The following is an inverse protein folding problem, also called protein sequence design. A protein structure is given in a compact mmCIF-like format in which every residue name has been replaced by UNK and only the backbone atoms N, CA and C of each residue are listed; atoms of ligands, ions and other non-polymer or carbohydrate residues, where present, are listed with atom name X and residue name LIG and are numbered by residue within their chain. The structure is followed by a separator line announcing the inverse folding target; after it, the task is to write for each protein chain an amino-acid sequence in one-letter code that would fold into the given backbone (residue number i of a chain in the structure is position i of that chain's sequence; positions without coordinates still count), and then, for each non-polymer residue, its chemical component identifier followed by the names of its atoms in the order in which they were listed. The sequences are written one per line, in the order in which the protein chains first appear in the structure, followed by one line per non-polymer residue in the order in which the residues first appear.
data_IF_305977677324
#
_entry.id   IF_305977677324
#
_cell.length_a   1.000
_cell.length_b   1.000
_cell.length_c   1.000
_cell.angle_alpha   90.00
_cell.angle_beta   90.00
_cell.angle_gamma   90.00
#
_symmetry.space_group_name_H-M   'P 1'
#
loop_
_entity.id
_entity.type
_entity.pdbx_description
1 polymer ?
#
# COMPACT_ATOMS: atom_id res chain seq x y z
N UNK A 1 -12.96 8.34 25.04
CA UNK A 1 -12.22 6.87 24.05
C UNK A 1 -11.36 6.34 24.56
N UNK A 2 -10.67 4.93 24.60
CA UNK A 2 -9.82 4.57 24.83
C UNK A 2 -8.46 4.83 23.77
N UNK A 3 -7.42 4.89 24.64
CA UNK A 3 -6.43 5.89 23.77
C UNK A 3 -5.87 5.07 22.42
N UNK A 4 -6.28 3.59 22.96
CA UNK A 4 -5.79 2.77 21.52
C UNK A 4 -7.27 2.64 20.81
N UNK A 5 -8.20 2.79 21.41
CA UNK A 5 -9.42 2.91 19.75
C UNK A 5 -9.24 4.47 19.11
N UNK A 6 -8.68 5.36 19.64
CA UNK A 6 -8.40 6.92 18.47
C UNK A 6 -6.90 6.37 17.81
N UNK A 7 -6.03 5.75 18.32
CA UNK A 7 -4.85 5.66 17.62
C UNK A 7 -5.08 4.52 16.50
N UNK A 8 -6.05 3.65 16.90
CA UNK A 8 -6.50 2.98 15.63
C UNK A 8 -7.43 3.58 14.82
N UNK A 9 -8.06 4.20 15.13
CA UNK A 9 -8.88 4.99 13.77
C UNK A 9 -8.12 6.15 13.00
N UNK A 10 -6.93 6.41 13.71
CA UNK A 10 -5.92 7.65 13.11
C UNK A 10 -5.38 6.94 12.15
N UNK A 11 -4.84 5.90 12.52
CA UNK A 11 -4.37 4.88 11.79
C UNK A 11 -5.24 4.49 10.42
N UNK A 12 -6.31 4.19 11.01
CA UNK A 12 -7.68 3.62 9.21
C UNK A 12 -8.06 4.72 8.34
N UNK A 13 -7.89 5.92 9.09
CA UNK A 13 -8.55 7.32 8.53
C UNK A 13 -7.02 7.70 7.42
N UNK A 14 -5.87 7.29 7.79
CA UNK A 14 -4.19 7.30 7.50
C UNK A 14 -3.80 6.55 6.24
N UNK A 15 -4.64 5.33 6.65
CA UNK A 15 -4.56 4.57 5.49
C UNK A 15 -5.27 4.58 4.39
N UNK A 16 -6.43 5.26 4.72
CA UNK A 16 -7.35 5.24 3.56
C UNK A 16 -6.79 6.55 2.84
N UNK A 17 -6.58 7.62 3.31
CA UNK A 17 -5.60 8.94 2.63
C UNK A 17 -4.60 7.79 1.28
N UNK A 18 -3.76 7.46 2.13
CA UNK A 18 -2.87 7.05 1.49
C UNK A 18 -3.55 5.70 0.38
N UNK A 19 -4.00 5.14 0.84
CA UNK A 19 -4.90 4.55 -0.51
C UNK A 19 -5.33 5.27 -1.43
N UNK A 20 -6.80 5.91 -1.39
CA UNK A 20 -6.90 6.98 -2.38
C UNK A 20 -5.81 8.19 -2.88
N UNK A 21 -4.73 7.56 -2.84
CA UNK A 21 -3.43 8.89 -3.19
C UNK A 21 -4.22 10.13 -2.79
N UNK A 22 -4.73 10.45 -1.82
CA UNK A 22 -4.70 12.13 -1.50
C UNK A 22 -3.28 12.49 -0.78
N UNK A 23 -2.41 11.42 -0.31
CA UNK A 23 -1.75 11.30 0.11
C UNK A 23 -0.38 10.26 -0.02
N UNK A 24 0.73 10.96 0.01
CA UNK A 24 1.36 10.16 -0.55
C UNK A 24 2.91 9.56 1.01
N UNK A 25 3.18 10.65 1.68
CA UNK A 25 3.84 10.62 2.82
C UNK A 25 3.21 9.77 4.12
N UNK A 26 3.36 9.28 4.72
CA UNK A 26 3.15 8.58 5.47
C UNK A 26 2.96 9.65 6.82
N UNK A 27 3.81 10.67 6.98
CA UNK A 27 3.94 12.11 8.09
C UNK A 27 2.75 12.49 7.98
N UNK A 28 2.36 13.15 6.60
CA UNK A 28 1.68 14.20 6.21
C UNK A 28 0.05 13.09 6.49
N UNK A 29 -0.09 12.09 6.59
CA UNK A 29 -1.03 11.20 6.35
C UNK A 29 -1.76 11.41 7.78
N UNK A 30 -0.77 10.90 8.74
CA UNK A 30 -1.25 10.66 10.00
C UNK A 30 -1.81 11.99 10.73
N UNK A 31 -0.94 12.64 10.69
CA UNK A 31 -1.01 14.70 10.58
C UNK A 31 -2.73 14.82 10.56
N UNK A 32 -2.80 14.56 9.22
CA UNK A 32 -4.08 15.19 8.55
C UNK A 32 -5.39 14.07 9.12
N UNK A 33 -4.83 12.74 9.35
CA UNK A 33 -5.83 11.92 9.49
C UNK A 33 -6.54 12.17 11.43
N UNK A 34 -5.40 12.45 12.31
CA UNK A 34 -5.57 13.06 13.62
C UNK A 34 -6.41 14.61 13.54
N UNK A 35 -6.09 15.27 12.55
CA UNK A 35 -6.81 16.57 11.91
C UNK A 35 -8.17 16.29 12.14
N UNK A 36 -8.79 15.29 11.20
CA UNK A 36 -10.02 15.04 10.73
C UNK A 36 -10.62 14.55 12.22
N UNK A 37 -9.75 13.77 12.70
CA UNK A 37 -10.71 12.98 13.61
C UNK A 37 -10.88 13.63 14.75
N UNK A 38 -10.13 14.33 15.41
CA UNK A 38 -9.59 14.91 16.38
C UNK A 38 -9.91 16.61 16.20
N UNK A 39 -10.64 17.09 17.10
CA UNK A 39 -10.60 18.54 17.12
C UNK A 39 -9.35 19.42 17.74
N UNK A 40 -8.80 18.31 18.70
CA UNK A 40 -7.23 18.88 19.05
C UNK A 40 -6.04 18.57 19.11
N UNK A 41 -4.90 18.82 19.30
CA UNK A 41 -3.63 18.70 19.36
C UNK A 41 -3.94 16.83 19.93
N UNK A 42 -3.21 15.84 19.05
CA UNK A 42 -2.83 14.69 19.26
C UNK A 42 -1.05 14.63 19.91
N UNK A 43 -1.61 13.89 20.87
CA UNK A 43 0.51 13.69 21.34
C UNK A 43 0.61 12.71 20.48
N UNK A 44 2.12 13.10 20.30
CA UNK A 44 3.16 12.18 19.54
C UNK A 44 3.07 10.70 20.08
N UNK A 45 3.00 10.48 21.07
CA UNK A 45 2.27 8.94 21.81
C UNK A 45 1.08 8.37 21.04
N UNK A 46 0.12 9.17 20.92
CA UNK A 46 -1.31 8.25 20.57
C UNK A 46 -1.28 8.09 18.83
N UNK A 47 -0.64 9.24 18.34
CA UNK A 47 0.15 8.49 16.81
C UNK A 47 0.12 7.57 16.55
N UNK A 48 -0.31 6.60 15.69
CA UNK A 48 0.15 5.40 15.04
C UNK A 48 1.86 5.25 14.46
N UNK A 49 2.43 4.05 14.22
CA UNK A 49 3.38 4.42 13.73
C UNK A 49 2.89 3.60 12.01
N UNK A 50 4.14 4.03 11.29
CA UNK A 50 4.02 3.60 10.09
C UNK A 50 3.58 2.36 9.28
N UNK A 51 4.26 1.35 10.33
CA UNK A 51 4.02 0.24 10.38
C UNK A 51 2.50 -0.39 10.69
N UNK A 52 1.86 0.71 12.03
CA UNK A 52 0.40 0.50 11.85
C UNK A 52 -0.25 1.04 10.56
N UNK A 53 0.33 1.93 10.48
CA UNK A 53 -0.91 2.42 8.57
C UNK A 53 -0.73 1.34 7.78
N UNK A 54 1.09 1.00 7.75
CA UNK A 54 0.65 0.71 6.69
C UNK A 54 0.09 -1.26 6.53
N UNK A 55 -0.10 -1.88 8.23
CA UNK A 55 -0.62 -2.84 7.68
C UNK A 55 -2.44 -2.52 7.77
N UNK A 56 -2.90 -1.79 7.99
CA UNK A 56 -4.19 -1.40 7.68
C UNK A 56 -4.00 -1.06 5.88
N UNK A 57 -3.31 0.02 5.75
CA UNK A 57 -3.74 -0.21 4.08
C UNK A 57 -3.36 -1.54 3.14
N UNK A 58 -2.43 -2.76 3.92
CA UNK A 58 -2.62 -3.89 3.22
C UNK A 58 -3.93 -4.80 3.57
N UNK A 59 -4.68 -4.20 4.80
CA UNK A 59 -5.86 -5.29 5.11
C UNK A 59 -7.14 -3.75 4.12
N UNK A 60 -6.74 -2.72 4.17
CA UNK A 60 -7.85 -1.90 2.72
C UNK A 60 -7.30 -2.64 1.01
N UNK A 61 -6.53 -2.78 0.82
CA UNK A 61 -6.03 -3.31 -0.51
C UNK A 61 -6.40 -5.04 -0.75
N UNK A 62 -6.47 -5.55 0.65
CA UNK A 62 -7.21 -6.85 0.22
C UNK A 62 -9.19 -7.22 0.54
N UNK A 63 -9.73 -6.39 0.98
CA UNK A 63 -10.65 -5.56 1.19
C UNK A 63 -11.66 -5.24 -0.40
N UNK A 64 -10.85 -4.21 -0.69
CA UNK A 64 -10.93 -3.45 -2.19
C UNK A 64 -10.41 -4.27 -3.28
N UNK A 65 -9.86 -5.14 -2.73
CA UNK A 65 -8.67 -5.34 -4.49
C UNK A 65 -9.32 -7.11 -4.53
N UNK A 66 -9.53 -7.86 -3.35
CA UNK A 66 -9.91 -8.74 -3.13
C UNK A 66 -9.32 -9.84 -4.08
N UNK A 67 -9.23 -11.11 -4.59
CA UNK A 67 -8.93 -12.26 -5.50
C UNK A 67 -8.60 -11.96 -7.08
N UNK A 68 -9.07 -10.83 -7.41
CA UNK A 68 -8.86 -10.20 -8.72
C UNK A 68 -7.17 -9.18 -8.59
N UNK A 69 -6.41 -8.57 -7.32
CA UNK A 69 -5.45 -8.64 -7.30
C UNK A 69 -4.33 -9.83 -7.65
N UNK A 70 -4.87 -11.36 -7.18
CA UNK A 70 -3.82 -12.11 -7.32
C UNK A 70 -4.06 -12.79 -8.56
N UNK A 71 -5.32 -12.56 -8.95
CA UNK A 71 -4.90 -13.11 -10.54
C UNK A 71 -4.43 -12.34 -11.43
N UNK A 72 -4.84 -10.93 -11.22
CA UNK A 72 -4.14 -9.78 -12.08
C UNK A 72 -2.19 -10.04 -11.85
N UNK A 73 -2.38 -10.17 -10.58
CA UNK A 73 -0.40 -9.97 -10.13
C UNK A 73 -0.26 -11.46 -10.91
N UNK A 74 -0.65 -12.66 -10.86
CA UNK A 74 -0.42 -14.02 -11.13
C UNK A 74 -0.42 -13.96 -12.97
N UNK A 75 -1.36 -12.82 -13.57
CA UNK A 75 -1.15 -13.03 -15.12
C UNK A 75 -0.03 -11.77 -15.60
N UNK A 76 0.15 -11.07 -15.09
CA UNK A 76 1.76 -10.15 -14.80
C UNK A 76 2.59 -10.64 -14.49
N UNK A 77 2.75 -11.71 -13.49
CA UNK A 77 4.00 -12.83 -13.25
C UNK A 77 4.53 -14.14 -14.43
N UNK A 78 3.01 -14.30 -15.36
CA UNK A 78 3.60 -15.29 -16.07
C UNK A 78 3.55 -14.81 -17.72
N UNK A 79 3.50 -13.35 -17.94
CA UNK A 79 3.63 -12.19 -18.72
C UNK A 79 5.07 -11.89 -18.52
N UNK A 80 5.44 -11.40 -17.37
CA UNK A 80 7.12 -11.66 -17.41
C UNK A 80 7.83 -12.51 -17.29
N UNK A 81 7.79 -13.75 -17.14
CA UNK A 81 8.18 -14.60 -17.35
C UNK A 81 8.20 -15.27 -18.87
N UNK A 82 7.03 -15.06 -20.12
CA UNK A 82 7.63 -15.01 -20.89
C UNK A 82 8.42 -14.10 -21.92
N UNK A 83 8.27 -12.93 -21.22
CA UNK A 83 9.20 -12.10 -21.93
C UNK A 83 10.48 -12.26 -21.84
N UNK A 84 10.58 -12.55 -20.27
CA UNK A 84 12.26 -13.08 -19.68
C UNK A 84 12.94 -14.14 -20.25
N UNK A 85 11.92 -14.82 -20.86
CA UNK A 85 12.33 -16.12 -22.01
C UNK A 85 12.66 -15.85 -23.04
N UNK A 86 12.10 -15.03 -23.39
CA UNK A 86 12.15 -14.25 -25.14
C UNK A 86 13.86 -13.08 -24.82
N UNK A 87 13.53 -12.79 -24.49
CA UNK A 87 14.78 -12.15 -23.86
C UNK A 87 16.63 -12.57 -23.16
N UNK A 88 16.03 -13.75 -22.78
CA UNK A 88 17.23 -14.67 -22.31
C UNK A 88 18.74 -14.80 -21.88
N UNK A 89 19.02 -14.48 -23.42
CA UNK A 89 20.62 -13.66 -23.86
C UNK A 89 20.72 -12.64 -22.80
N UNK A 90 19.60 -11.51 -22.83
CA UNK A 90 20.00 -10.61 -21.59
C UNK A 90 19.88 -11.19 -20.46
N UNK A 91 19.59 -11.85 -19.72
CA UNK A 91 19.63 -12.43 -18.47
C UNK A 91 18.39 -11.33 -17.87
N UNK A 92 17.48 -11.03 -17.88
CA UNK A 92 16.52 -10.33 -17.45
C UNK A 92 16.03 -10.46 -16.07
N UNK A 93 16.04 -9.75 -15.54
CA UNK A 93 15.40 -10.01 -13.81
C UNK A 93 14.08 -8.89 -13.80
N UNK A 94 13.58 -9.77 -12.91
CA UNK A 94 11.76 -9.18 -13.02
C UNK A 94 12.20 -8.50 -11.36
N UNK A 95 11.88 -7.04 -11.89
CA UNK A 95 11.85 -5.97 -10.61
C UNK A 95 10.67 -5.18 -10.67
N UNK A 96 10.46 -4.33 -9.10
CA UNK A 96 9.14 -3.35 -9.42
C UNK A 96 8.45 -4.28 -8.31
N UNK A 97 7.04 -3.86 -9.08
CA UNK A 97 5.54 -3.97 -8.03
C UNK A 97 4.90 -5.27 -8.55
N UNK A 98 5.40 -5.68 -9.82
CA UNK A 98 5.25 -7.28 -10.23
C UNK A 98 6.50 -8.12 -9.15
N UNK A 99 7.33 -7.94 -9.56
CA UNK A 99 8.48 -8.61 -8.35
C UNK A 99 7.72 -8.81 -6.67
N UNK A 100 7.40 -7.70 -6.03
CA UNK A 100 7.32 -7.26 -4.90
C UNK A 100 5.83 -7.60 -4.16
N UNK A 101 4.80 -8.07 -5.59
CA UNK A 101 3.62 -8.30 -5.21
C UNK A 101 2.57 -7.21 -5.04
N UNK A 102 3.07 -5.94 -5.16
CA UNK A 102 2.34 -4.59 -4.99
C UNK A 102 1.59 -3.65 -6.03
N UNK A 103 1.32 -4.73 -6.96
CA UNK A 103 0.73 -4.38 -8.29
C UNK A 103 -0.53 -3.58 -8.09
N UNK A 104 -0.90 -2.30 -8.74
CA UNK A 104 -1.84 -1.93 -8.58
C UNK A 104 -2.46 -1.61 -10.12
N UNK A 105 -3.96 -1.45 -10.10
CA UNK A 105 -4.50 -1.61 -11.47
C UNK A 105 -3.47 -0.04 -12.49
N UNK A 106 -2.69 -0.47 -13.22
CA UNK A 106 -2.01 0.32 -14.58
C UNK A 106 -0.51 -0.32 -13.79
N UNK A 107 -0.63 -0.74 -13.06
CA UNK A 107 1.02 -1.16 -12.88
C UNK A 107 1.84 -2.54 -14.21
N UNK A 108 3.17 -1.40 -14.37
CA UNK A 108 3.48 -1.95 -15.83
C UNK A 108 4.41 -2.98 -15.01
N UNK A 109 5.08 -4.42 -16.05
CA UNK A 109 5.95 -5.06 -16.09
C UNK A 109 7.47 -4.58 -16.33
N UNK A 110 8.07 -4.54 -15.26
CA UNK A 110 9.73 -3.94 -15.12
C UNK A 110 10.84 -4.96 -15.35
N UNK A 111 11.42 -5.02 -16.66
CA UNK A 111 12.71 -6.37 -16.71
C UNK A 111 13.93 -5.47 -16.70
N UNK A 112 15.02 -5.52 -15.66
CA UNK A 112 16.08 -5.20 -15.45
C UNK A 112 17.15 -5.82 -16.59
#
# INVERSE_FOLDING_TARGET
MSQGKLRQAIALEAARLMYERVETEYFTAKRKAAKRLCRQWVKPEDLPSNAEIRQQIQVFARIHEGDRRTVNLRDMRLEALRMMRLLRTFRPRLIGSVMTGHVRKGSDIDLH
#
